data_IF_323525884000
#
_entry.id   IF_323525884000
#
_cell.length_a   1.000
_cell.length_b   1.000
_cell.length_c   1.000
_cell.angle_alpha   90.00
_cell.angle_beta   90.00
_cell.angle_gamma   90.00
#
_symmetry.space_group_name_H-M   'P 1'
#
loop_
_entity.id
_entity.type
_entity.pdbx_description
1 polymer ?
#
# COMPACT_ATOMS: atom_id res chain seq x y z
N UNK A 1 -18.86 -21.18 16.88
CA UNK A 1 -18.39 -21.33 15.48
C UNK A 1 -17.37 -20.57 15.05
N UNK A 2 -15.94 -20.25 15.87
CA UNK A 2 -14.96 -19.69 16.06
C UNK A 2 -13.53 -20.14 15.42
N UNK A 3 -13.66 -21.41 15.20
CA UNK A 3 -12.05 -22.43 15.06
C UNK A 3 -11.45 -22.37 13.85
N UNK A 4 -12.36 -22.48 12.72
CA UNK A 4 -12.35 -22.44 11.27
C UNK A 4 -11.75 -21.04 10.57
N UNK A 5 -11.92 -20.16 10.93
CA UNK A 5 -11.54 -19.07 10.56
C UNK A 5 -9.89 -18.49 10.35
N UNK A 6 -9.47 -19.24 12.02
CA UNK A 6 -8.47 -19.22 12.13
C UNK A 6 -7.08 -19.80 11.31
N UNK A 7 -6.96 -21.23 10.87
CA UNK A 7 -6.57 -21.83 9.71
C UNK A 7 -5.99 -21.31 8.29
N UNK A 8 -7.43 -20.46 7.96
CA UNK A 8 -7.59 -20.18 6.79
C UNK A 8 -6.72 -18.78 6.67
N UNK A 9 -7.01 -18.02 7.71
CA UNK A 9 -5.60 -16.37 7.92
C UNK A 9 -4.17 -16.99 7.94
N UNK A 10 -3.72 -18.11 8.67
CA UNK A 10 -2.93 -19.38 8.79
C UNK A 10 -2.40 -19.44 7.62
N UNK A 11 -2.96 -19.45 6.69
CA UNK A 11 -2.49 -20.45 5.71
C UNK A 11 -2.44 -19.20 4.16
N UNK A 12 -3.47 -18.48 4.23
CA UNK A 12 -2.98 -16.81 3.08
C UNK A 12 -1.92 -15.97 3.93
N UNK A 13 -1.23 -16.70 5.29
CA UNK A 13 0.14 -15.42 5.85
C UNK A 13 0.90 -15.69 5.33
N UNK A 14 0.79 -16.86 4.34
CA UNK A 14 2.46 -17.57 3.79
C UNK A 14 2.85 -16.88 2.80
N UNK A 15 4.42 -16.15 2.26
CA UNK A 15 4.70 -15.34 1.85
C UNK A 15 3.89 -16.07 0.00
N UNK A 16 3.96 -17.00 -0.11
CA UNK A 16 4.07 -17.72 -1.19
C UNK A 16 2.59 -17.92 -1.59
N UNK A 17 1.78 -18.21 -1.06
CA UNK A 17 0.62 -18.03 -0.87
C UNK A 17 -0.28 -16.28 -1.24
N UNK A 18 0.29 -15.41 -0.07
CA UNK A 18 0.17 -14.37 -0.63
C UNK A 18 0.52 -13.84 -2.04
N UNK A 19 1.98 -13.93 -2.42
CA UNK A 19 2.66 -13.79 -3.54
C UNK A 19 1.55 -14.13 -4.80
N UNK A 20 1.31 -15.85 -4.42
CA UNK A 20 0.61 -16.28 -5.48
C UNK A 20 -0.39 -15.24 -5.90
N UNK A 21 -1.95 -14.93 -4.70
CA UNK A 21 -2.81 -14.53 -4.56
C UNK A 21 -2.70 -12.94 -5.73
N UNK A 22 -1.64 -12.40 -4.68
CA UNK A 22 -1.14 -11.36 -5.58
C UNK A 22 -0.83 -11.21 -6.88
N UNK A 23 -0.20 -12.23 -7.82
CA UNK A 23 -0.10 -12.55 -9.37
C UNK A 23 -1.90 -12.64 -9.81
N UNK A 24 -1.97 -13.88 -8.99
CA UNK A 24 -3.34 -13.71 -9.65
C UNK A 24 -4.35 -12.46 -9.60
N UNK A 25 -4.31 -11.86 -8.98
CA UNK A 25 -5.21 -10.76 -8.60
C UNK A 25 -4.46 -9.36 -9.66
N UNK A 26 -3.49 -9.95 -10.14
CA UNK A 26 -2.55 -8.98 -11.46
C UNK A 26 -2.10 -7.41 -10.60
N UNK A 27 -2.31 -7.92 -9.18
CA UNK A 27 -2.12 -6.14 -8.07
C UNK A 27 -0.45 -5.61 -8.68
N UNK A 28 0.36 -7.33 -9.18
CA UNK A 28 1.44 -6.49 -9.07
C UNK A 28 1.90 -6.10 -10.44
N UNK A 29 0.76 -6.23 -11.26
CA UNK A 29 1.05 -5.27 -13.03
C UNK A 29 0.69 -3.87 -12.26
N UNK A 30 -0.59 -3.69 -12.00
CA UNK A 30 -1.23 -2.40 -11.80
C UNK A 30 0.04 -1.84 -10.55
N UNK A 31 0.80 -2.40 -9.49
CA UNK A 31 2.10 -1.72 -8.77
C UNK A 31 2.53 -1.18 -9.71
N UNK A 32 3.06 -1.80 -10.12
CA UNK A 32 4.53 -1.66 -11.13
C UNK A 32 4.46 -0.34 -12.38
N UNK A 33 2.76 -0.26 -12.98
CA UNK A 33 2.49 0.12 -13.58
C UNK A 33 2.23 1.54 -13.08
N UNK A 34 1.95 1.83 -11.88
CA UNK A 34 1.56 3.12 -11.03
C UNK A 34 2.74 3.55 -10.44
N UNK A 35 3.64 2.62 -9.84
CA UNK A 35 5.45 3.27 -8.85
C UNK A 35 5.79 3.70 -10.72
N UNK A 36 5.76 3.32 -11.94
CA UNK A 36 6.55 4.16 -13.13
C UNK A 36 5.96 4.91 -14.08
N UNK A 37 4.57 4.76 -13.40
CA UNK A 37 4.19 6.65 -13.84
C UNK A 37 4.25 7.75 -12.56
N UNK A 38 4.31 7.47 -11.50
CA UNK A 38 4.24 8.51 -10.67
C UNK A 38 5.45 8.88 -9.99
N UNK A 39 6.58 7.98 -9.79
CA UNK A 39 7.99 8.24 -9.77
C UNK A 39 9.30 8.08 -10.65
N UNK A 40 9.58 9.89 -10.79
CA UNK A 40 9.89 10.13 -11.45
C UNK A 40 11.68 10.50 -11.35
N UNK A 41 11.65 10.54 -10.34
CA UNK A 41 12.80 11.45 -9.48
C UNK A 41 13.85 10.08 -9.59
N UNK A 42 15.01 10.28 -9.68
CA UNK A 42 16.35 9.20 -10.06
C UNK A 42 16.52 9.25 -8.83
N UNK A 43 17.28 8.19 -8.20
CA UNK A 43 17.74 8.17 -6.83
C UNK A 43 16.64 8.44 -5.61
N UNK A 44 15.14 7.74 -5.83
CA UNK A 44 14.59 8.84 -4.79
C UNK A 44 14.77 8.46 -3.75
N UNK A 45 14.17 8.85 -2.43
CA UNK A 45 14.24 8.13 -1.01
C UNK A 45 12.49 7.68 -0.77
N UNK A 46 12.72 6.72 -0.84
CA UNK A 46 11.51 6.16 -0.43
C UNK A 46 11.08 5.79 0.62
N UNK A 47 10.11 6.29 1.57
CA UNK A 47 9.64 5.09 2.33
C UNK A 47 8.24 4.63 1.95
N UNK A 48 8.17 2.55 1.89
CA UNK A 48 6.81 1.96 1.99
C UNK A 48 6.49 1.19 2.99
N UNK A 49 5.11 1.93 3.61
CA UNK A 49 4.47 1.72 4.96
C UNK A 49 3.29 0.75 4.52
N UNK A 50 3.65 -0.27 5.13
CA UNK A 50 2.85 -2.10 5.04
C UNK A 50 3.82 -2.37 3.41
N UNK A 51 4.93 -2.48 3.89
CA UNK A 51 5.62 -3.14 2.32
C UNK A 51 5.77 -4.43 2.40
N UNK A 52 5.19 -5.11 3.30
CA UNK A 52 4.65 -7.01 2.75
C UNK A 52 6.42 -7.38 2.55
N UNK A 53 6.28 -7.99 1.05
CA UNK A 53 7.53 -8.82 0.78
C UNK A 53 8.52 -7.69 -0.05
N UNK A 54 8.18 -6.43 0.27
CA UNK A 54 8.98 -5.58 -0.60
C UNK A 54 9.47 -5.39 -1.84
N UNK A 55 8.14 -5.90 -2.78
CA UNK A 55 8.43 -6.10 -4.00
C UNK A 55 8.06 -4.65 -4.97
N UNK A 56 7.44 -3.55 -4.11
CA UNK A 56 7.88 -2.60 -4.71
C UNK A 56 8.90 -1.82 -5.24
N UNK A 57 10.23 -2.08 -4.71
CA UNK A 57 11.23 -1.74 -4.84
C UNK A 57 12.10 -2.69 -5.72
N UNK A 58 11.39 -3.72 -6.87
CA UNK A 58 11.54 -3.97 -7.84
C UNK A 58 11.04 -3.00 -8.92
N UNK A 59 10.59 -1.89 -9.08
CA UNK A 59 10.37 -1.04 -9.70
C UNK A 59 10.55 0.17 -9.73
N UNK A 60 11.71 0.36 -8.84
CA UNK A 60 11.83 1.77 -8.63
C UNK A 60 13.49 1.91 -9.01
N UNK A 61 14.06 2.85 -9.65
CA UNK A 61 15.02 2.91 -10.28
C UNK A 61 16.28 3.66 -8.91
N UNK A 62 17.31 2.75 -8.34
CA UNK A 62 17.73 2.95 -7.24
C UNK A 62 17.58 3.88 -6.20
N UNK A 63 16.63 3.41 -5.68
CA UNK A 63 16.10 4.16 -4.42
C UNK A 63 16.48 3.63 -3.49
N UNK A 64 16.56 4.97 -2.41
CA UNK A 64 17.03 4.52 -0.90
C UNK A 64 16.19 4.39 -0.63
N UNK A 65 15.62 3.16 0.10
CA UNK A 65 14.28 2.79 0.29
C UNK A 65 14.13 2.31 1.93
N UNK A 66 13.16 2.40 2.32
CA UNK A 66 12.93 2.06 3.52
C UNK A 66 11.64 1.50 3.43
N UNK A 67 11.28 0.27 3.97
CA UNK A 67 9.92 -0.63 4.23
C UNK A 67 9.78 -0.80 5.66
N UNK A 68 8.29 -0.74 6.13
CA UNK A 68 7.80 -1.40 7.13
C UNK A 68 7.03 -1.65 6.88
N UNK A 69 6.53 -2.56 7.69
CA UNK A 69 5.71 -4.05 7.86
C UNK A 69 5.95 -4.71 9.20
N UNK A 70 4.63 -5.36 10.15
CA UNK A 70 4.25 -5.18 11.07
C UNK A 70 4.28 -6.95 11.08
N UNK A 71 4.68 -7.65 10.13
CA UNK A 71 4.67 -8.66 9.62
C UNK A 71 6.62 -8.88 9.65
N UNK A 72 6.48 -9.84 10.61
CA UNK A 72 8.51 -10.55 10.82
C UNK A 72 8.76 -11.38 10.10
N UNK A 73 7.42 -12.81 9.00
CA UNK A 73 8.27 -13.45 7.82
C UNK A 73 7.75 -12.89 6.63
N UNK A 74 7.35 -11.24 6.74
CA UNK A 74 7.42 -10.90 5.41
C UNK A 74 8.74 -9.78 5.06
N UNK A 75 9.16 -9.28 6.49
CA UNK A 75 10.40 -8.65 6.71
C UNK A 75 11.94 -9.46 6.60
N UNK A 76 11.72 -10.65 6.80
CA UNK A 76 12.63 -11.94 6.98
C UNK A 76 12.88 -12.11 5.27
N UNK A 77 11.82 -12.18 4.94
CA UNK A 77 11.33 -12.82 3.37
C UNK A 77 12.32 -11.62 2.49
N UNK A 78 11.89 -10.39 2.70
CA UNK A 78 12.19 -9.04 2.34
C UNK A 78 13.87 -8.69 2.27
N UNK A 79 14.32 -9.16 3.19
CA UNK A 79 15.56 -8.56 3.95
C UNK A 79 16.51 -10.15 3.35
N UNK A 80 15.59 -11.16 2.74
CA UNK A 80 16.52 -11.96 2.30
C UNK A 80 16.85 -12.03 0.91
N UNK A 81 15.60 -11.54 0.24
CA UNK A 81 15.42 -11.50 -1.00
C UNK A 81 16.38 -9.80 -1.48
N UNK A 82 16.09 -9.14 -0.88
CA UNK A 82 16.76 -7.16 -1.37
C UNK A 82 17.82 -7.41 -0.28
N UNK A 83 18.56 -8.07 0.38
CA UNK A 83 19.87 -7.60 1.26
C UNK A 83 20.05 -6.19 1.35
N UNK A 84 21.20 -5.77 0.77
CA UNK A 84 21.56 -4.48 0.99
C UNK A 84 20.93 -3.69 -0.02
N UNK A 85 19.49 -3.64 -0.69
CA UNK A 85 18.75 -3.03 -1.82
C UNK A 85 18.17 -2.16 -1.08
N UNK A 86 17.85 -2.31 0.37
CA UNK A 86 16.84 -1.57 1.59
C UNK A 86 16.99 -1.67 2.88
N UNK A 87 16.44 -0.93 3.41
CA UNK A 87 16.29 -1.43 4.96
C UNK A 87 14.77 -1.87 5.27
N UNK A 88 14.97 -2.94 5.95
CA UNK A 88 13.54 -3.64 6.08
C UNK A 88 13.11 -3.61 7.78
N UNK A 89 11.86 -3.04 8.50
CA UNK A 89 11.70 -2.86 9.71
C UNK A 89 10.68 -3.47 10.19
N UNK A 90 10.39 -4.51 10.81
CA UNK A 90 9.53 -5.13 11.30
C UNK A 90 8.98 -4.42 12.00
N UNK A 91 8.12 -3.72 12.63
CA UNK A 91 7.46 -1.97 13.54
C UNK A 91 6.46 -1.60 13.04
N UNK A 92 5.42 -1.15 13.22
CA UNK A 92 4.58 -0.39 13.31
C UNK A 92 5.18 1.12 13.28
N UNK A 93 4.78 2.23 12.14
CA UNK A 93 5.22 3.74 11.71
C UNK A 93 4.43 4.22 12.54
N UNK A 94 5.31 4.41 13.55
CA UNK A 94 4.48 5.51 14.60
C UNK A 94 5.25 7.00 15.05
N UNK A 95 4.48 7.98 15.49
CA UNK A 95 5.32 9.62 15.79
C UNK A 95 7.03 8.93 16.49
N UNK A 96 7.07 8.02 17.21
CA UNK A 96 8.99 7.41 17.49
C UNK A 96 9.79 7.15 16.35
N UNK A 97 9.20 6.91 15.27
CA UNK A 97 10.02 6.43 14.46
C UNK A 97 10.00 7.68 13.56
N UNK A 98 9.05 8.49 13.95
CA UNK A 98 9.27 9.46 12.63
C UNK A 98 10.55 10.30 13.22
N UNK A 99 10.94 10.48 13.74
CA UNK A 99 11.77 11.73 14.81
C UNK A 99 12.74 11.03 14.72
N UNK A 100 13.15 9.85 14.08
CA UNK A 100 14.56 8.69 13.70
C UNK A 100 14.62 8.72 11.70
N UNK A 101 13.61 9.33 11.21
CA UNK A 101 13.79 9.43 9.77
C UNK A 101 13.81 10.64 9.25
N UNK A 102 14.88 10.14 7.96
CA UNK A 102 14.84 11.25 7.01
C UNK A 102 13.51 11.99 6.11
N UNK A 103 13.15 12.83 5.65
CA UNK A 103 12.55 13.42 4.70
C UNK A 103 12.19 12.42 3.45
N UNK A 104 11.02 11.83 2.96
CA UNK A 104 11.28 10.99 1.43
C UNK A 104 10.52 12.07 0.47
N UNK A 105 11.42 11.56 -0.56
CA UNK A 105 10.27 12.26 -2.05
C UNK A 105 9.38 11.41 -2.26
N UNK A 106 9.01 10.12 -2.16
CA UNK A 106 8.12 9.28 -2.18
C UNK A 106 7.31 8.76 -0.80
N UNK A 107 6.27 8.84 -0.52
CA UNK A 107 6.11 7.86 0.45
C UNK A 107 4.72 6.49 -0.51
N UNK A 108 4.81 5.81 0.00
CA UNK A 108 3.97 4.41 -0.50
C UNK A 108 2.92 3.36 0.50
N UNK A 109 1.65 3.77 -0.04
CA UNK A 109 0.80 3.17 0.51
C UNK A 109 -0.11 1.94 -0.21
N UNK A 110 0.79 1.28 -0.32
CA UNK A 110 0.07 -0.15 -1.62
C UNK A 110 -0.83 -1.38 -0.74
N UNK A 111 -2.08 -1.57 -1.02
CA UNK A 111 -2.93 -2.34 -0.13
C UNK A 111 -2.71 -2.14 1.10
N UNK A 112 -2.71 -1.05 1.58
CA UNK A 112 -2.59 -0.63 3.64
C UNK A 112 -3.94 -0.48 4.08
N UNK A 113 -4.23 1.17 3.15
CA UNK A 113 -5.92 1.74 3.69
C UNK A 113 -6.97 1.19 3.68
N UNK A 114 -7.38 -0.09 3.28
CA UNK A 114 -8.15 -0.95 3.60
C UNK A 114 -8.26 -1.46 4.63
N UNK A 115 -7.39 -2.19 5.33
CA UNK A 115 -7.31 -2.40 6.39
C UNK A 115 -7.24 -1.49 7.45
N UNK A 116 -6.93 -0.42 7.43
CA UNK A 116 -7.57 0.53 8.70
C UNK A 116 -9.29 1.26 8.65
N UNK A 117 -9.16 1.57 10.28
CA UNK A 117 -10.50 2.17 10.33
C UNK A 117 -10.12 3.72 9.61
N UNK A 118 -10.95 4.53 10.08
CA UNK A 118 -10.50 5.88 9.69
C UNK A 118 -9.61 6.82 10.42
N UNK A 119 -9.55 6.44 11.54
CA UNK A 119 -8.88 7.25 13.10
C UNK A 119 -7.66 7.01 12.25
N UNK A 120 -7.48 5.47 12.32
CA UNK A 120 -6.21 5.23 12.50
C UNK A 120 -5.53 6.16 10.69
N UNK A 121 -6.48 6.05 9.80
CA UNK A 121 -5.64 6.82 8.16
C UNK A 121 -5.77 7.66 8.50
N UNK A 122 -6.00 8.72 9.32
CA UNK A 122 -6.01 10.13 9.69
C UNK A 122 -4.92 10.41 10.04
N UNK A 123 -4.92 9.49 11.25
CA UNK A 123 -3.12 9.49 12.32
C UNK A 123 -2.13 9.50 11.28
N UNK A 124 -2.33 7.97 10.44
CA UNK A 124 -0.78 7.67 9.38
C UNK A 124 -0.77 9.06 8.47
N UNK A 125 -2.31 9.54 7.84
CA UNK A 125 -1.91 10.57 7.08
C UNK A 125 -1.09 11.95 7.45
N UNK A 126 -1.65 12.00 9.39
CA UNK A 126 -0.96 13.30 9.79
C UNK A 126 0.84 12.90 9.61
N UNK A 127 1.03 11.69 10.07
CA UNK A 127 2.71 11.19 10.40
C UNK A 127 3.04 11.22 9.14
N UNK A 128 2.82 10.95 8.04
CA UNK A 128 3.12 10.94 6.78
C UNK A 128 3.27 12.29 6.08
N UNK A 129 2.43 13.46 6.36
CA UNK A 129 2.47 14.76 6.16
C UNK A 129 4.03 15.48 6.77
N UNK A 130 4.31 14.86 8.13
CA UNK A 130 5.59 15.58 8.73
C UNK A 130 6.56 14.31 8.39
N UNK A 131 6.89 13.81 7.57
CA UNK A 131 7.58 13.05 6.87
C UNK A 131 8.06 12.92 5.68
N UNK A 132 7.16 13.74 4.76
CA UNK A 132 7.19 14.00 3.45
C UNK A 132 7.73 15.63 3.41
N UNK A 133 8.93 15.56 1.95
CA UNK A 133 9.28 16.76 1.54
C UNK A 133 8.50 17.98 0.93
N UNK A 134 8.89 19.34 1.07
CA UNK A 134 7.75 20.01 0.55
C UNK A 134 7.34 19.51 -0.78
N UNK A 135 7.98 18.94 -1.67
CA UNK A 135 7.89 18.80 -3.00
C UNK A 135 7.42 17.26 -3.17
N UNK A 136 7.73 16.50 -1.91
CA UNK A 136 7.51 14.93 -2.38
C UNK A 136 5.85 14.51 -2.32
N UNK A 137 5.92 13.62 -2.46
CA UNK A 137 4.23 12.77 -3.11
C UNK A 137 4.11 11.34 -2.24
N UNK A 138 2.48 11.30 -1.88
CA UNK A 138 2.10 10.24 -1.28
C UNK A 138 1.88 9.45 -2.35
N UNK A 139 1.78 8.41 -2.80
CA UNK A 139 1.24 7.62 -3.75
C UNK A 139 0.50 6.21 -3.53
N UNK A 140 -0.76 5.92 -3.51
CA UNK A 140 -1.38 5.48 -2.58
C UNK A 140 -2.14 3.82 -4.06
N UNK A 141 -2.37 2.88 -3.26
CA UNK A 141 -3.35 2.30 -4.31
C UNK A 141 -4.12 0.83 -3.27
N UNK A 142 -5.56 1.36 -3.22
CA UNK A 142 -6.27 0.17 -2.82
C UNK A 142 -7.08 -0.13 -3.75
N UNK A 143 -8.06 -1.16 -2.70
CA UNK A 143 -9.09 -1.55 -3.58
C UNK A 143 -10.61 -0.99 -3.30
N UNK A 144 -11.11 -0.75 -3.86
CA UNK A 144 -12.83 0.43 -4.16
C UNK A 144 -13.70 -0.27 -4.29
N UNK A 145 -15.37 0.34 -3.76
CA UNK A 145 -16.77 -0.10 -3.95
C UNK A 145 -16.87 0.82 -5.10
N UNK A 146 -17.50 0.45 -6.12
CA UNK A 146 -18.58 1.35 -6.67
C UNK A 146 -19.64 0.96 -7.55
N UNK A 147 -20.40 2.20 -7.63
CA UNK A 147 -21.77 1.48 -7.66
C UNK A 147 -22.26 0.27 -8.52
N UNK A 148 -21.62 0.49 -10.18
CA UNK A 148 -21.90 -0.60 -10.99
C UNK A 148 -21.12 -1.84 -11.02
N UNK A 149 -19.98 -2.49 -9.60
CA UNK A 149 -19.93 -2.98 -9.75
C UNK A 149 -19.88 -4.57 -9.63
N UNK A 150 -19.57 -5.25 -11.00
CA UNK A 150 -19.78 -6.85 -11.23
C UNK A 150 -20.23 -7.69 -9.84
N UNK A 151 -21.13 -8.34 -9.44
CA UNK A 151 -21.19 -8.87 -8.25
C UNK A 151 -19.97 -9.96 -7.67
N UNK A 152 -19.75 -10.43 -8.94
CA UNK A 152 -18.42 -11.51 -8.21
C UNK A 152 -17.25 -10.39 -8.35
N UNK A 153 -16.99 -9.18 -8.98
CA UNK A 153 -16.01 -8.16 -8.11
C UNK A 153 -16.10 -7.88 -6.85
N UNK A 154 -17.33 -7.41 -6.27
CA UNK A 154 -17.95 -7.38 -5.33
C UNK A 154 -17.88 -8.09 -4.46
N UNK A 155 -18.09 -9.94 -4.75
CA UNK A 155 -17.80 -10.69 -3.83
C UNK A 155 -16.42 -10.84 -3.80
N UNK A 156 -15.18 -10.73 -4.48
CA UNK A 156 -13.88 -10.95 -4.23
C UNK A 156 -13.71 -9.99 -3.08
N UNK A 157 -13.73 -8.86 -3.59
CA UNK A 157 -13.43 -7.41 -3.00
C UNK A 157 -14.00 -7.51 -1.22
N UNK A 158 -15.17 -8.43 -0.98
CA UNK A 158 -15.63 -8.54 0.55
C UNK A 158 -14.82 -9.77 1.08
N UNK A 159 -14.41 -10.81 0.77
CA UNK A 159 -13.35 -11.66 0.86
C UNK A 159 -12.69 -11.21 1.06
N UNK A 160 -11.91 -9.93 0.81
CA UNK A 160 -10.27 -9.18 0.67
C UNK A 160 -10.09 -9.55 2.41
N UNK A 161 -8.91 -9.41 2.89
CA UNK A 161 -8.19 -9.54 4.62
C UNK A 161 -8.79 -8.19 4.56
N UNK A 162 -8.78 -6.81 3.88
CA UNK A 162 -9.45 -5.49 4.72
C UNK A 162 -10.75 -5.40 4.89
N UNK A 163 -11.12 -5.33 6.07
CA UNK A 163 -11.89 -5.46 6.90
C UNK A 163 -12.92 -3.82 5.96
N UNK A 164 -12.22 -2.78 6.31
CA UNK A 164 -12.32 -1.74 5.72
C UNK A 164 -12.15 -0.76 4.30
N UNK A 165 -12.59 -1.43 3.54
CA UNK A 165 -12.55 -1.14 1.78
C UNK A 165 -13.77 -0.01 1.97
N UNK A 166 -13.18 1.08 1.50
CA UNK A 166 -14.19 2.45 0.96
C UNK A 166 -14.56 2.68 -0.17
N UNK A 167 -15.01 3.80 -0.80
CA UNK A 167 -15.53 4.25 -1.95
C UNK A 167 -14.13 5.09 -2.29
N UNK A 168 -14.42 5.63 -3.79
CA UNK A 168 -13.49 6.74 -4.08
C UNK A 168 -13.78 7.85 -3.30
N UNK A 169 -15.04 8.53 -2.87
CA UNK A 169 -15.32 9.73 -2.46
C UNK A 169 -14.91 9.77 -1.12
N UNK A 170 -15.06 8.57 -0.27
CA UNK A 170 -14.40 8.62 1.46
C UNK A 170 -13.16 8.63 1.44
N UNK A 171 -11.91 7.84 0.07
CA UNK A 171 -10.81 7.94 0.10
C UNK A 171 -10.39 9.52 0.16
N UNK A 172 -11.07 10.20 -1.12
CA UNK A 172 -10.69 11.33 -1.32
C UNK A 172 -10.79 12.12 -0.40
N UNK A 173 -11.94 12.70 0.10
CA UNK A 173 -12.08 12.95 1.67
C UNK A 173 -11.14 13.21 2.57
N UNK A 174 -10.63 12.09 2.99
CA UNK A 174 -9.84 11.66 4.02
C UNK A 174 -8.39 12.65 3.55
N UNK A 175 -7.76 12.32 2.60
CA UNK A 175 -6.90 12.80 1.87
C UNK A 175 -6.96 14.47 1.52
N UNK A 176 -7.78 15.17 0.93
CA UNK A 176 -8.30 16.11 0.95
C UNK A 176 -7.78 17.56 2.69
N UNK A 177 -8.08 16.47 3.59
CA UNK A 177 -7.71 17.23 4.79
C UNK A 177 -5.95 17.42 5.35
N UNK A 178 -5.22 16.58 4.46
CA UNK A 178 -3.79 17.10 4.79
C UNK A 178 -3.08 17.13 3.65
N UNK A 179 -3.56 17.24 1.78
CA UNK A 179 -2.88 17.55 0.60
C UNK A 179 -3.98 18.04 -0.38
N UNK A 180 -3.55 19.31 -0.83
CA UNK A 180 -4.07 20.01 -0.94
C UNK A 180 -4.19 19.82 -2.81
N UNK A 181 -3.64 19.31 -3.48
CA UNK A 181 -3.00 18.52 -4.56
C UNK A 181 -3.38 17.04 -4.59
N UNK A 182 -4.16 16.70 -5.43
CA UNK A 182 -4.13 15.20 -5.86
C UNK A 182 -4.69 14.28 -7.23
N UNK A 183 -4.25 13.86 -7.59
CA UNK A 183 -4.61 13.29 -8.74
C UNK A 183 -5.04 11.83 -8.61
N UNK A 184 -6.34 11.49 -9.00
CA UNK A 184 -6.68 9.78 -9.07
C UNK A 184 -6.52 9.03 -9.76
N UNK A 185 -6.86 7.94 -10.49
CA UNK A 185 -7.01 7.07 -11.32
C UNK A 185 -7.76 5.95 -11.07
N UNK A 186 -8.69 5.04 -11.63
CA UNK A 186 -8.74 3.94 -11.25
C UNK A 186 -8.79 2.71 -12.19
N UNK A 187 -8.28 1.89 -11.99
CA UNK A 187 -8.24 0.34 -12.60
C UNK A 187 -9.12 -0.27 -12.79
N UNK A 188 -9.69 -0.61 -13.65
CA UNK A 188 -11.00 -2.10 -13.31
C UNK A 188 -9.75 -3.14 -14.72
N UNK A 189 -9.85 -4.16 -13.63
CA UNK A 189 -8.99 -5.54 -14.30
C UNK A 189 -10.79 -6.50 -15.22
N UNK A 190 -10.40 -6.78 -16.27
CA UNK A 190 -11.32 -7.44 -17.46
C UNK A 190 -11.54 -8.73 -17.21
N UNK A 191 -10.35 -9.57 -16.78
CA UNK A 191 -10.22 -11.05 -16.31
C UNK A 191 -10.65 -11.32 -15.12
N UNK A 192 -10.48 -10.62 -14.60
CA UNK A 192 -10.69 -10.74 -13.03
C UNK A 192 -11.13 -9.39 -12.33
N UNK A 193 -12.69 -9.59 -11.89
CA UNK A 193 -12.93 -8.23 -11.89
C UNK A 193 -13.15 -7.36 -10.72
N UNK A 194 -11.46 -7.26 -10.42
CA UNK A 194 -11.25 -6.11 -8.89
C UNK A 194 -10.99 -4.64 -9.55
N UNK A 195 -11.30 -4.04 -8.68
CA UNK A 195 -11.37 -2.06 -9.20
C UNK A 195 -10.13 -1.67 -8.09
N UNK A 196 -9.18 -1.03 -8.92
CA UNK A 196 -8.07 -0.85 -7.73
C UNK A 196 -8.11 0.41 -8.11
N UNK A 197 -7.90 1.43 -7.06
CA UNK A 197 -8.13 2.87 -6.93
C UNK A 197 -6.53 3.33 -6.55
N UNK A 198 -6.08 4.29 -7.67
CA UNK A 198 -4.66 5.09 -6.97
C UNK A 198 -4.64 6.26 -7.04
N UNK A 199 -3.91 7.03 -6.32
CA UNK A 199 -4.34 8.55 -5.67
C UNK A 199 -2.53 8.80 -5.94
N UNK A 200 -1.81 9.76 -6.25
CA UNK A 200 -0.78 10.85 -6.02
C UNK A 200 -0.80 12.16 -5.12
N UNK A 201 -0.74 12.16 -4.31
CA UNK A 201 -1.36 13.57 -2.75
C UNK A 201 -0.03 14.36 -3.55
N UNK A 202 -0.06 15.72 -3.27
CA UNK A 202 1.06 16.69 -2.93
C UNK A 202 0.69 17.46 -1.84
N UNK A 203 1.66 18.43 -1.36
CA UNK A 203 1.64 19.63 -0.40
C UNK A 203 0.94 20.70 -1.36
#
# INVERSE_FOLDING_TARGET
MSHKTNKFHKVLSSPFIYSTFQKLMKGDKIRKKILKLNIKKKNPKILDIGCGLGDSLEYIENPVYFGYDISKTYIEHAKKKYKKKGVFLCRNFDQKEIKKLPKFDYILLIGILHHLTNAQILNLLSNIKKTLKKDGSLITLDPIYIKDQNYFARFLISHDRGKNIKTKKEYLKMLKLFFKNSISRTYNQSFIPYTWFSMKCRN
#
